data_IF_788390744781
#
_entry.id   IF_788390744781
#
_cell.length_a   1.000
_cell.length_b   1.000
_cell.length_c   1.000
_cell.angle_alpha   90.00
_cell.angle_beta   90.00
_cell.angle_gamma   90.00
#
_symmetry.space_group_name_H-M   'P 1'
#
loop_
_entity.id
_entity.type
_entity.pdbx_description
1 polymer ?
#
# COMPACT_ATOMS: atom_id res chain seq x y z
N UNK A 1 -4.70 14.68 -17.71
CA UNK A 1 -5.41 14.10 -16.29
C UNK A 1 -5.61 12.61 -16.44
N UNK A 2 -6.40 12.02 -17.22
CA UNK A 2 -6.25 10.77 -17.46
C UNK A 2 -5.19 9.52 -17.88
N UNK A 3 -4.07 10.31 -18.15
CA UNK A 3 -2.60 10.18 -18.54
C UNK A 3 -1.90 9.69 -17.02
N UNK A 4 -2.40 10.76 -15.71
CA UNK A 4 -1.81 10.63 -14.64
C UNK A 4 -2.74 9.87 -13.85
N UNK A 5 -3.74 9.44 -13.67
CA UNK A 5 -4.75 8.22 -12.92
C UNK A 5 -4.12 6.75 -13.63
N UNK A 6 -3.67 6.74 -14.98
CA UNK A 6 -3.75 5.38 -15.37
C UNK A 6 -1.86 5.30 -14.86
N UNK A 7 -1.21 5.81 -15.22
CA UNK A 7 0.48 6.31 -14.80
C UNK A 7 0.31 5.55 -13.40
N UNK A 8 -0.30 6.69 -12.61
CA UNK A 8 -0.56 6.25 -11.05
C UNK A 8 -0.95 5.25 -10.42
N UNK A 9 -1.73 4.56 -11.33
CA UNK A 9 -2.42 3.16 -10.85
C UNK A 9 -1.53 2.12 -11.31
N UNK A 10 -0.95 2.48 -12.43
CA UNK A 10 0.17 0.70 -12.95
C UNK A 10 1.45 1.35 -11.64
N UNK A 11 2.29 2.13 -11.49
CA UNK A 11 2.99 2.47 -10.90
C UNK A 11 2.51 2.34 -9.53
N UNK A 12 1.38 2.40 -8.58
CA UNK A 12 1.04 2.13 -7.13
C UNK A 12 1.44 0.94 -7.16
N UNK A 13 0.92 -0.08 -8.13
CA UNK A 13 1.42 -1.68 -7.95
C UNK A 13 2.59 -2.20 -7.99
N UNK A 14 3.62 -1.40 -8.85
CA UNK A 14 5.17 -1.34 -9.44
C UNK A 14 5.94 -1.02 -7.93
N UNK A 15 5.86 -0.29 -7.57
CA UNK A 15 6.89 0.29 -6.19
C UNK A 15 6.94 -0.67 -4.76
N UNK A 16 8.79 -0.61 -5.34
CA UNK A 16 8.92 -1.40 -4.30
C UNK A 16 8.82 -0.47 -2.40
N UNK A 17 8.51 -1.40 -1.41
CA UNK A 17 8.89 -0.89 0.15
C UNK A 17 9.76 -0.17 0.44
N UNK A 18 10.51 0.68 -0.30
CA UNK A 18 12.30 0.64 0.10
C UNK A 18 12.06 2.54 -0.03
N UNK A 19 12.89 2.48 1.27
CA UNK A 19 13.12 4.19 1.32
C UNK A 19 13.78 4.91 -0.08
N UNK A 20 13.24 5.96 -0.15
CA UNK A 20 13.68 6.97 -1.41
C UNK A 20 12.92 6.11 -2.86
N UNK A 21 11.68 5.27 -2.53
CA UNK A 21 11.47 4.73 -4.23
C UNK A 21 10.12 5.76 -4.65
N UNK A 22 9.90 6.58 -3.62
CA UNK A 22 8.90 7.45 -4.14
C UNK A 22 9.28 9.03 -4.76
N UNK A 23 10.69 9.00 -4.52
CA UNK A 23 10.84 9.73 -5.28
C UNK A 23 11.11 9.76 -6.64
N UNK A 24 12.18 8.32 -6.84
CA UNK A 24 12.41 7.49 -8.24
C UNK A 24 11.08 7.54 -9.47
N UNK A 25 9.91 7.44 -8.55
CA UNK A 25 8.36 7.58 -8.92
C UNK A 25 8.03 8.48 -9.51
N UNK A 26 7.68 9.47 -8.58
CA UNK A 26 7.59 10.93 -9.64
C UNK A 26 8.88 11.81 -10.31
N UNK A 27 9.90 11.03 -10.33
CA UNK A 27 10.65 12.05 -11.56
C UNK A 27 10.01 10.94 -12.52
N UNK A 28 10.08 10.07 -12.60
CA UNK A 28 9.05 9.31 -13.78
C UNK A 28 7.95 9.66 -13.94
N UNK A 29 7.54 10.29 -13.45
CA UNK A 29 5.53 11.15 -13.93
C UNK A 29 5.81 11.99 -14.69
N UNK A 30 6.61 12.95 -13.88
CA UNK A 30 7.33 14.26 -14.08
C UNK A 30 7.62 14.49 -15.45
N UNK A 31 8.96 13.48 -16.16
CA UNK A 31 8.98 13.11 -17.61
C UNK A 31 8.18 12.48 -18.08
N UNK A 32 7.19 11.75 -17.85
CA UNK A 32 6.23 11.45 -18.82
C UNK A 32 5.13 12.28 -19.19
N UNK A 33 4.67 13.25 -18.16
CA UNK A 33 3.91 13.90 -18.39
C UNK A 33 4.64 15.67 -19.03
N UNK A 34 5.56 15.83 -19.02
CA UNK A 34 6.22 16.79 -19.71
C UNK A 34 6.67 17.94 -18.91
N UNK A 35 6.65 17.61 -17.37
CA UNK A 35 7.09 18.51 -16.18
C UNK A 35 8.93 18.43 -15.79
N UNK A 36 8.55 20.12 -16.04
CA UNK A 36 10.54 19.93 -15.54
C UNK A 36 10.78 19.34 -14.00
N UNK A 37 11.65 18.43 -14.49
CA UNK A 37 12.34 17.28 -13.33
C UNK A 37 13.08 18.26 -12.21
N UNK A 38 13.35 19.02 -12.56
CA UNK A 38 13.94 20.08 -11.52
C UNK A 38 13.37 20.15 -10.19
N UNK A 39 11.68 20.40 -10.59
CA UNK A 39 10.80 20.94 -9.53
C UNK A 39 10.54 19.60 -8.43
N UNK A 40 11.16 18.23 -8.92
CA UNK A 40 11.09 17.15 -8.22
C UNK A 40 12.96 17.48 -7.23
N UNK A 41 13.76 17.67 -7.47
CA UNK A 41 14.45 18.13 -6.41
C UNK A 41 14.19 18.93 -5.22
N UNK A 42 13.26 19.48 -5.56
CA UNK A 42 12.22 20.91 -4.33
C UNK A 42 11.56 19.30 -3.43
N UNK A 43 11.46 18.33 -4.11
CA UNK A 43 10.38 17.62 -3.30
C UNK A 43 11.13 16.09 -2.43
N UNK A 44 12.81 16.32 -2.82
CA UNK A 44 13.30 15.25 -2.05
C UNK A 44 13.84 16.17 -0.48
N UNK A 45 13.57 17.37 -0.23
CA UNK A 45 13.95 18.05 1.00
C UNK A 45 12.40 17.42 2.00
N UNK A 46 11.53 16.68 1.32
CA UNK A 46 10.45 16.14 2.02
C UNK A 46 10.18 14.50 2.44
N UNK A 47 11.28 14.19 1.10
CA UNK A 47 10.86 12.53 1.14
C UNK A 47 11.05 11.49 1.90
N UNK A 48 11.78 11.89 3.11
CA UNK A 48 12.16 10.96 4.42
C UNK A 48 10.63 11.00 4.65
N UNK A 49 10.28 12.28 4.97
CA UNK A 49 8.38 12.27 5.88
C UNK A 49 7.34 11.46 5.19
N UNK A 50 7.38 12.17 3.55
CA UNK A 50 6.40 11.36 2.73
C UNK A 50 6.89 10.08 2.32
N UNK A 51 7.94 9.26 2.26
CA UNK A 51 7.91 8.42 2.19
C UNK A 51 7.56 7.09 3.32
N UNK A 52 8.22 7.81 4.54
CA UNK A 52 7.55 7.29 6.08
C UNK A 52 5.65 7.18 5.92
N UNK A 53 5.16 8.29 5.58
CA UNK A 53 3.77 8.26 5.55
C UNK A 53 3.31 7.08 4.57
N UNK A 54 3.86 6.60 3.32
CA UNK A 54 3.62 5.98 2.49
C UNK A 54 3.55 4.59 3.12
N UNK A 55 4.46 4.25 3.46
CA UNK A 55 4.73 3.10 4.29
C UNK A 55 3.64 2.74 5.32
N UNK A 56 3.60 3.47 5.98
CA UNK A 56 2.82 3.58 7.53
C UNK A 56 1.39 3.17 6.78
N UNK A 57 1.06 4.13 6.02
CA UNK A 57 -0.03 3.67 5.26
C UNK A 57 -0.28 2.30 4.28
N UNK A 58 0.50 1.96 3.52
CA UNK A 58 0.85 0.87 3.09
C UNK A 58 0.61 -0.63 3.98
N UNK A 59 1.16 -0.70 5.48
CA UNK A 59 1.16 -1.35 6.44
C UNK A 59 0.05 -1.28 7.05
N UNK A 60 -1.09 -0.58 7.19
CA UNK A 60 -2.11 -0.40 7.74
C UNK A 60 -2.90 -0.50 6.98
N UNK A 61 -2.85 -0.76 5.72
CA UNK A 61 -3.94 -1.05 4.42
C UNK A 61 -3.76 -3.07 4.50
N UNK A 62 -2.56 -3.96 4.74
CA UNK A 62 -2.33 -4.56 4.51
C UNK A 62 -3.51 -5.39 6.34
N UNK A 63 -2.92 -4.54 7.07
CA UNK A 63 -2.95 -5.53 8.10
C UNK A 63 -4.83 -5.21 8.36
N UNK A 64 -5.23 -4.18 7.96
CA UNK A 64 -7.14 -4.12 7.75
C UNK A 64 -7.28 -4.88 6.66
N UNK A 65 -6.73 -5.15 5.90
CA UNK A 65 -7.37 -6.42 4.74
C UNK A 65 -7.26 -7.50 5.36
N UNK A 66 -6.06 -7.67 5.91
CA UNK A 66 -5.98 -9.31 6.65
C UNK A 66 -6.91 -9.07 7.86
N UNK A 67 -7.22 -8.55 8.21
CA UNK A 67 -8.41 -8.19 9.43
C UNK A 67 -9.70 -8.68 8.95
N UNK A 68 -10.37 -7.81 7.91
CA UNK A 68 -11.56 -8.09 7.38
C UNK A 68 -11.19 -9.55 6.28
N UNK A 69 -10.55 -10.06 5.89
CA UNK A 69 -10.15 -11.22 5.69
C UNK A 69 -10.34 -12.36 6.57
N UNK A 70 -9.53 -12.75 7.84
CA UNK A 70 -9.91 -13.35 8.73
C UNK A 70 -11.10 -13.63 9.14
N UNK A 71 -11.72 -12.25 9.35
CA UNK A 71 -13.30 -12.08 10.03
C UNK A 71 -14.10 -12.56 9.19
N UNK A 72 -14.17 -12.34 7.80
CA UNK A 72 -15.05 -13.00 6.90
C UNK A 72 -14.46 -14.93 6.57
N UNK A 73 -13.38 -15.22 6.48
CA UNK A 73 -13.28 -16.57 6.77
C UNK A 73 -13.60 -17.26 8.11
N UNK A 74 -14.21 -16.49 9.27
CA UNK A 74 -14.38 -17.28 10.35
C UNK A 74 -13.55 -17.52 11.64
N UNK A 75 -12.30 -16.82 11.17
CA UNK A 75 -11.07 -15.76 12.27
C UNK A 75 -11.67 -15.51 13.10
N UNK A 76 -11.39 -15.51 14.74
CA UNK A 76 -11.95 -14.78 15.91
C UNK A 76 -10.54 -14.03 16.60
N UNK A 77 -10.02 -12.71 16.49
CA UNK A 77 -8.97 -12.25 16.77
C UNK A 77 -9.56 -11.93 18.24
N UNK A 78 -8.35 -12.70 18.89
CA UNK A 78 -8.51 -11.94 20.25
C UNK A 78 -8.28 -10.81 20.83
N UNK A 79 -8.46 -10.34 22.72
CA UNK A 79 -7.88 -9.38 22.38
C UNK A 79 -6.39 -9.02 22.84
N UNK A 80 -5.93 -10.11 22.23
CA UNK A 80 -4.15 -10.74 22.43
C UNK A 80 -3.72 -10.30 21.02
N UNK A 81 -3.94 -10.28 19.90
CA UNK A 81 -3.40 -10.12 19.10
C UNK A 81 -2.98 -11.87 17.80
N UNK A 82 -4.06 -12.45 18.75
CA UNK A 82 -3.47 -13.84 18.25
C UNK A 82 -4.75 -13.93 17.81
N UNK A 83 -4.19 -14.90 15.97
CA UNK A 83 -5.45 -15.32 15.50
C UNK A 83 -5.49 -16.55 16.00
N UNK A 84 -6.51 -16.99 16.40
CA UNK A 84 -6.81 -18.70 16.61
C UNK A 84 -7.43 -18.48 15.18
N UNK A 85 -7.39 -19.86 14.49
CA UNK A 85 -8.69 -20.36 13.71
C UNK A 85 -9.33 -21.05 13.94
N UNK A 86 -10.89 -20.86 14.23
CA UNK A 86 -11.57 -21.30 14.69
C UNK A 86 -11.83 -22.85 13.44
N UNK A 87 -11.58 -23.97 13.80
CA UNK A 87 -11.78 -24.86 12.70
C UNK A 87 -12.66 -25.05 12.61
N UNK A 88 -13.50 -24.81 11.52
CA UNK A 88 -15.21 -24.97 10.90
C UNK A 88 -15.60 -26.42 10.91
N UNK A 89 -15.60 -26.84 11.95
CA UNK A 89 -16.16 -28.22 12.56
C UNK A 89 -17.26 -28.30 11.89
N UNK A 90 -17.84 -28.55 10.21
CA UNK A 90 -19.17 -28.60 9.66
C UNK A 90 -19.62 -29.65 10.53
N UNK A 91 -21.10 -29.54 10.91
CA UNK A 91 -21.84 -30.40 11.27
C UNK A 91 -22.78 -30.67 9.96
N UNK A 92 -23.18 -31.00 9.74
CA UNK A 92 -23.63 -31.73 8.06
C UNK A 92 -23.99 -31.09 6.65
N UNK A 93 -23.77 -32.11 5.91
CA UNK A 93 -24.38 -32.87 5.27
C UNK A 93 -24.46 -32.60 3.78
N UNK A 94 -24.54 -33.94 2.87
CA UNK A 94 -24.45 -35.01 2.66
C UNK A 94 -23.82 -35.91 2.81
#
# INVERSE_FOLDING_TARGET
>A
MLQVVVIGTLISVGTAGVPGAGIVMIATVFSQVGLPIQAVALLTAIDALVGMGCTALNVTGDLVGTALIGRSEGERIDESGSAEAEVVSNPEGP
#
